data_IF_405276225685
#
_entry.id   IF_405276225685
#
_cell.length_a   1.000
_cell.length_b   1.000
_cell.length_c   1.000
_cell.angle_alpha   90.00
_cell.angle_beta   90.00
_cell.angle_gamma   90.00
#
_symmetry.space_group_name_H-M   'P 1'
#
loop_
_entity.id
_entity.type
_entity.pdbx_description
1 polymer ?
#
# COMPACT_ATOMS: atom_id res chain seq x y z
N UNK A 1 10.88 26.63 40.09
CA UNK A 1 9.16 27.09 40.57
C UNK A 1 8.69 26.06 39.03
N UNK A 2 8.59 25.07 39.09
CA UNK A 2 7.27 24.33 39.11
C UNK A 2 6.22 24.59 38.26
N UNK A 3 5.90 23.19 36.91
CA UNK A 3 6.23 22.21 37.10
C UNK A 3 5.22 22.07 35.56
N UNK A 4 5.70 20.33 34.76
CA UNK A 4 4.61 20.17 34.15
C UNK A 4 4.14 19.73 34.74
N UNK A 5 2.30 18.89 33.93
CA UNK A 5 1.69 18.25 34.44
C UNK A 5 1.17 17.64 32.98
N UNK A 6 1.08 16.73 32.45
CA UNK A 6 0.41 15.46 31.88
C UNK A 6 -1.13 15.26 32.37
N UNK A 7 -1.78 15.38 31.70
CA UNK A 7 -3.28 13.80 32.00
C UNK A 7 -4.27 14.37 31.52
N UNK A 8 -4.60 13.15 30.09
CA UNK A 8 -5.55 12.43 29.91
C UNK A 8 -6.51 12.12 31.03
N UNK A 9 -8.08 12.35 30.17
CA UNK A 9 -9.16 11.64 30.13
C UNK A 9 -10.16 12.09 29.44
N UNK A 10 -10.93 11.31 28.30
CA UNK A 10 -11.80 11.75 28.53
C UNK A 10 -13.16 11.16 29.48
N UNK A 11 -13.84 11.77 29.82
CA UNK A 11 -15.43 11.62 30.18
C UNK A 11 -16.19 10.79 29.12
N UNK A 12 -16.20 9.66 29.96
CA UNK A 12 -17.53 9.00 29.18
C UNK A 12 -18.41 8.99 30.59
N UNK A 13 -19.59 9.82 30.65
CA UNK A 13 -20.53 10.04 31.37
C UNK A 13 -21.71 8.18 31.41
N UNK A 14 -21.28 7.74 32.66
CA UNK A 14 -22.42 6.85 33.31
C UNK A 14 -22.99 7.47 34.64
N UNK A 15 -24.32 7.40 33.93
CA UNK A 15 -25.60 7.62 34.63
C UNK A 15 -25.83 6.18 34.97
N UNK A 16 -25.93 6.09 36.63
CA UNK A 16 -26.17 5.58 37.02
C UNK A 16 -26.17 5.61 38.46
N UNK A 17 -27.95 6.02 38.95
CA UNK A 17 -28.81 5.94 40.11
C UNK A 17 -28.30 5.45 41.21
N UNK A 18 -27.81 5.95 42.46
CA UNK A 18 -27.46 5.01 43.42
C UNK A 18 -28.68 4.90 44.22
N UNK A 19 -29.16 3.44 43.72
CA UNK A 19 -30.22 2.89 44.87
C UNK A 19 -29.90 2.30 45.88
N UNK A 20 -29.56 2.64 47.17
CA UNK A 20 -29.20 2.29 48.21
C UNK A 20 -29.74 0.34 48.67
N UNK A 21 -29.22 -0.89 48.39
CA UNK A 21 -29.28 -1.84 48.79
C UNK A 21 -28.90 -2.20 50.38
N UNK A 22 -29.90 -2.77 51.47
CA UNK A 22 -29.31 -2.73 52.78
C UNK A 22 -28.94 -3.90 52.68
N UNK A 23 -28.39 -4.07 54.34
CA UNK A 23 -26.82 -5.24 54.50
C UNK A 23 -27.31 -6.38 54.63
N UNK A 24 -28.52 -6.53 54.50
CA UNK A 24 -28.98 -8.71 54.27
C UNK A 24 -28.99 -9.28 53.78
N UNK A 25 -28.03 -8.65 52.25
CA UNK A 25 -28.53 -9.88 51.40
C UNK A 25 -26.78 -10.11 51.45
N UNK A 26 -25.88 -9.96 52.29
CA UNK A 26 -24.68 -10.56 51.82
C UNK A 26 -24.42 -11.98 51.49
N UNK A 27 -24.85 -13.03 52.51
CA UNK A 27 -24.77 -13.78 52.59
C UNK A 27 -25.03 -15.29 51.55
N UNK A 28 -25.79 -14.64 50.96
CA UNK A 28 -25.81 -15.51 49.31
C UNK A 28 -25.05 -15.57 47.79
N UNK A 29 -24.03 -14.78 48.40
CA UNK A 29 -22.81 -14.18 47.10
C UNK A 29 -21.47 -15.15 47.28
N UNK A 30 -21.53 -15.86 48.14
CA UNK A 30 -20.21 -16.73 48.87
C UNK A 30 -20.31 -17.78 47.56
N UNK A 31 -20.55 -18.17 46.46
CA UNK A 31 -20.90 -19.29 45.59
C UNK A 31 -19.51 -19.11 45.10
N UNK A 32 -18.32 -19.06 45.07
CA UNK A 32 -17.24 -19.44 44.47
C UNK A 32 -17.72 -20.24 42.87
N UNK A 33 -18.10 -19.93 41.91
CA UNK A 33 -18.56 -20.82 40.70
C UNK A 33 -17.39 -21.56 40.74
N UNK A 34 -17.60 -22.84 40.25
CA UNK A 34 -16.98 -24.15 40.54
C UNK A 34 -16.06 -24.12 38.78
N UNK A 35 -14.95 -24.23 39.45
CA UNK A 35 -13.74 -24.14 38.26
C UNK A 35 -13.95 -24.91 36.95
N UNK A 36 -15.38 -25.22 36.92
CA UNK A 36 -15.59 -25.96 35.78
C UNK A 36 -16.83 -24.93 34.90
N UNK A 37 -17.36 -24.26 35.76
CA UNK A 37 -18.50 -23.25 34.94
C UNK A 37 -17.84 -21.83 34.09
N UNK A 38 -16.49 -21.47 34.49
CA UNK A 38 -15.46 -21.04 33.64
C UNK A 38 -14.94 -21.42 31.91
N UNK A 39 -15.03 -22.48 32.15
CA UNK A 39 -14.48 -23.65 30.77
C UNK A 39 -15.55 -23.76 29.94
N UNK A 40 -17.07 -23.50 30.40
CA UNK A 40 -17.95 -23.40 29.29
C UNK A 40 -18.98 -21.95 28.58
N UNK A 41 -18.18 -21.31 29.06
CA UNK A 41 -18.88 -19.66 28.76
C UNK A 41 -18.36 -19.44 27.34
N UNK A 42 -18.82 -19.25 26.57
CA UNK A 42 -18.54 -19.18 24.70
C UNK A 42 -18.34 -17.85 25.16
N UNK A 43 -17.30 -17.10 24.40
CA UNK A 43 -16.76 -15.67 24.21
C UNK A 43 -17.90 -14.93 23.16
N UNK A 44 -18.78 -14.22 23.44
CA UNK A 44 -19.39 -13.54 22.67
C UNK A 44 -18.07 -12.34 22.02
N UNK A 45 -17.82 -12.70 20.59
CA UNK A 45 -16.88 -11.77 19.79
C UNK A 45 -17.69 -11.86 18.10
N UNK A 46 -17.57 -10.57 18.11
CA UNK A 46 -18.21 -9.99 16.73
C UNK A 46 -17.91 -10.65 15.95
N UNK A 47 -16.61 -10.99 15.43
CA UNK A 47 -15.91 -12.10 14.44
C UNK A 47 -15.05 -12.94 14.87
N UNK A 48 -15.06 -14.35 14.95
CA UNK A 48 -14.25 -15.30 15.25
C UNK A 48 -12.76 -15.64 13.81
N UNK A 49 -11.93 -15.36 14.32
CA UNK A 49 -11.02 -16.10 13.73
C UNK A 49 -10.56 -15.50 12.86
N UNK A 50 -10.25 -13.76 12.87
CA UNK A 50 -9.41 -13.16 12.08
C UNK A 50 -8.37 -12.97 11.25
N UNK A 51 -8.42 -13.39 10.34
CA UNK A 51 -7.42 -13.88 9.37
C UNK A 51 -6.95 -12.93 8.38
N UNK A 52 -5.29 -12.54 8.32
CA UNK A 52 -4.66 -11.26 7.85
C UNK A 52 -4.86 -11.55 6.36
N UNK A 53 -5.29 -10.90 5.72
CA UNK A 53 -5.52 -10.72 3.84
C UNK A 53 -4.64 -10.52 3.27
N UNK A 54 -3.21 -9.90 4.03
CA UNK A 54 -2.07 -9.46 3.55
C UNK A 54 -1.07 -10.41 3.44
N UNK A 55 0.03 -10.26 2.56
CA UNK A 55 1.04 -11.10 1.82
C UNK A 55 1.81 -11.16 2.41
N UNK A 56 2.49 -11.96 3.68
CA UNK A 56 3.08 -12.19 4.00
C UNK A 56 4.82 -13.09 3.57
N UNK A 57 4.98 -13.59 2.02
CA UNK A 57 5.84 -13.55 1.69
C UNK A 57 5.02 -13.18 -0.15
N UNK A 58 6.65 -13.11 -0.86
CA UNK A 58 6.52 -13.43 -2.59
C UNK A 58 5.77 -14.23 -2.91
N UNK A 59 4.60 -14.79 -4.01
CA UNK A 59 4.65 -15.85 -4.53
C UNK A 59 5.54 -15.96 -5.74
N UNK A 60 6.47 -15.33 -6.03
CA UNK A 60 7.78 -15.70 -7.09
C UNK A 60 8.64 -16.45 -6.29
N UNK A 61 8.85 -17.45 -7.18
CA UNK A 61 10.20 -18.45 -7.08
C UNK A 61 11.21 -18.22 -7.52
N UNK A 62 10.93 -16.81 -7.78
CA UNK A 62 12.95 -16.35 -8.66
C UNK A 62 13.71 -15.76 -7.04
N UNK A 63 14.90 -16.64 -7.13
CA UNK A 63 15.64 -16.73 -6.14
C UNK A 63 16.52 -15.28 -5.90
N UNK A 64 16.35 -14.35 -6.83
CA UNK A 64 17.16 -13.12 -6.37
C UNK A 64 16.59 -12.14 -5.40
N UNK A 65 14.39 -12.70 -6.43
CA UNK A 65 13.60 -11.76 -5.47
C UNK A 65 13.75 -12.41 -3.94
N UNK A 66 13.64 -13.66 -3.73
CA UNK A 66 13.93 -14.14 -2.72
C UNK A 66 15.09 -13.81 -1.60
N UNK A 67 16.33 -13.83 -2.49
CA UNK A 67 17.71 -13.56 -1.54
C UNK A 67 17.13 -12.01 -1.09
N UNK A 68 16.78 -10.75 -2.13
CA UNK A 68 16.16 -9.92 -1.35
C UNK A 68 15.26 -9.10 -0.45
N UNK A 69 14.22 -10.46 -0.63
CA UNK A 69 13.37 -10.03 0.56
C UNK A 69 13.83 -11.02 2.04
N UNK A 70 14.88 -11.79 2.05
CA UNK A 70 15.43 -12.01 3.40
C UNK A 70 16.32 -10.84 3.61
N UNK A 71 16.91 -9.85 2.47
CA UNK A 71 18.03 -8.54 3.19
C UNK A 71 17.07 -7.45 3.85
N UNK A 72 15.97 -7.62 2.78
CA UNK A 72 14.98 -6.37 3.72
C UNK A 72 14.23 -6.79 4.74
N UNK A 73 14.03 -8.11 5.00
CA UNK A 73 13.31 -8.95 6.00
C UNK A 73 14.27 -8.19 7.43
N UNK A 74 15.54 -9.18 7.35
CA UNK A 74 16.32 -8.43 8.09
C UNK A 74 16.55 -6.95 8.56
N UNK A 75 16.67 -6.27 7.71
CA UNK A 75 16.80 -4.77 7.68
C UNK A 75 15.63 -4.25 8.26
N UNK A 76 14.81 -4.35 7.56
CA UNK A 76 13.21 -4.77 8.72
C UNK A 76 12.64 -4.38 10.46
N UNK A 77 13.33 -5.48 10.57
CA UNK A 77 13.34 -6.02 11.68
C UNK A 77 14.59 -5.32 12.71
N UNK A 78 15.44 -4.82 12.21
CA UNK A 78 16.91 -4.93 13.18
C UNK A 78 16.92 -2.80 13.08
N UNK A 79 16.66 -2.38 11.96
CA UNK A 79 16.97 -0.99 11.76
C UNK A 79 15.56 -0.18 12.23
N UNK A 80 14.73 -0.58 12.37
CA UNK A 80 12.88 0.41 12.76
C UNK A 80 12.78 1.05 11.87
N UNK A 81 13.55 1.12 10.96
CA UNK A 81 13.13 2.06 9.51
C UNK A 81 11.44 1.88 9.04
N UNK A 82 10.70 2.84 9.10
CA UNK A 82 9.28 2.39 8.08
C UNK A 82 9.77 2.55 6.76
N UNK A 83 10.96 3.46 6.02
CA UNK A 83 11.26 2.95 4.84
C UNK A 83 11.53 1.31 4.77
N UNK A 84 11.89 0.33 5.24
CA UNK A 84 12.38 -0.56 4.97
C UNK A 84 11.00 -1.92 4.99
N UNK A 85 10.59 -1.67 6.11
CA UNK A 85 9.06 -2.09 6.14
C UNK A 85 8.18 -1.84 4.68
N UNK A 86 8.08 -0.92 4.57
CA UNK A 86 7.25 -0.26 2.98
C UNK A 86 8.01 -1.02 2.14
N UNK A 87 9.16 -1.04 1.58
CA UNK A 87 10.20 -1.65 0.78
C UNK A 87 9.86 -3.29 0.95
N UNK A 88 10.09 -3.83 1.67
CA UNK A 88 9.91 -5.41 2.38
C UNK A 88 8.32 -5.35 1.94
N UNK A 89 7.09 -4.75 1.94
CA UNK A 89 5.55 -4.94 2.08
C UNK A 89 5.65 -4.37 0.16
N UNK A 90 6.57 -4.08 -0.61
CA UNK A 90 6.42 -3.75 -1.86
C UNK A 90 6.73 -4.44 -2.95
N UNK A 91 8.05 -5.31 -2.21
CA UNK A 91 8.64 -6.85 -2.81
C UNK A 91 7.23 -8.08 -2.47
N UNK A 92 6.70 -8.19 -1.55
CA UNK A 92 5.81 -8.99 -1.64
C UNK A 92 4.69 -8.93 -2.83
N UNK A 93 4.30 -7.54 -3.31
CA UNK A 93 3.49 -7.14 -4.05
C UNK A 93 2.89 -8.11 -5.82
N UNK A 94 1.96 -8.46 -6.11
CA UNK A 94 2.23 -9.00 -7.84
C UNK A 94 2.65 -7.25 -8.36
N UNK A 95 3.15 -8.21 -9.74
CA UNK A 95 3.47 -7.67 -10.88
C UNK A 95 2.09 -5.85 -11.26
N UNK A 96 1.29 -6.71 -11.15
CA UNK A 96 -0.21 -5.81 -11.30
C UNK A 96 -0.10 -4.77 -10.01
N UNK A 97 0.62 -4.85 -8.90
CA UNK A 97 0.55 -3.59 -8.11
C UNK A 97 1.86 -3.06 -7.92
N UNK A 98 3.16 -3.53 -8.74
CA UNK A 98 4.34 -2.72 -9.14
C UNK A 98 3.75 -2.58 -10.50
N UNK A 99 3.80 -1.27 -10.95
CA UNK A 99 3.29 -1.05 -12.09
C UNK A 99 4.37 -0.69 -13.04
N UNK A 100 5.15 -0.12 -13.75
CA UNK A 100 6.00 0.33 -14.78
C UNK A 100 6.10 1.79 -14.33
N UNK A 101 7.20 2.30 -14.28
CA UNK A 101 7.35 3.60 -14.19
C UNK A 101 8.78 4.26 -15.44
N UNK A 102 7.74 5.52 -15.62
CA UNK A 102 9.04 5.91 -17.09
C UNK A 102 9.93 7.46 -16.57
N UNK A 103 10.87 7.33 -17.17
CA UNK A 103 12.21 8.22 -16.59
C UNK A 103 11.20 9.70 -16.63
N UNK A 104 10.75 9.84 -17.70
CA UNK A 104 9.78 11.11 -17.31
C UNK A 104 9.16 11.81 -16.07
N UNK A 105 8.35 10.36 -15.68
CA UNK A 105 7.53 10.74 -14.16
C UNK A 105 8.54 10.61 -13.13
N UNK A 106 9.79 9.61 -13.11
CA UNK A 106 10.80 9.86 -12.44
C UNK A 106 11.10 11.39 -11.53
N UNK A 107 11.80 11.81 -13.70
CA UNK A 107 12.37 13.22 -13.21
C UNK A 107 11.68 14.49 -12.83
N UNK A 108 10.09 13.82 -12.97
CA UNK A 108 9.23 15.06 -12.31
C UNK A 108 8.60 14.90 -11.20
N UNK A 109 8.89 14.03 -10.59
CA UNK A 109 8.72 13.61 -8.92
C UNK A 109 10.07 13.99 -8.09
N UNK A 110 11.15 14.23 -8.52
CA UNK A 110 12.65 14.76 -8.38
C UNK A 110 12.54 16.27 -8.52
N UNK A 111 12.11 16.76 -9.44
CA UNK A 111 11.55 17.98 -9.01
C UNK A 111 11.96 18.90 -7.72
N UNK A 112 13.10 19.84 -7.73
CA UNK A 112 13.08 20.39 -6.72
C UNK A 112 13.74 19.02 -5.21
N UNK A 113 14.02 18.40 -5.91
CA UNK A 113 14.41 17.34 -4.48
C UNK A 113 15.73 16.60 -4.93
N UNK A 114 17.07 17.45 -5.32
CA UNK A 114 18.17 17.13 -6.01
C UNK A 114 19.26 16.67 -4.67
N UNK A 115 20.10 15.78 -5.14
CA UNK A 115 20.84 14.88 -4.12
C UNK A 115 20.01 13.68 -3.51
N UNK A 116 19.10 13.08 -3.99
CA UNK A 116 18.22 12.22 -3.01
C UNK A 116 18.05 11.31 -4.24
N UNK A 117 17.91 9.99 -3.87
CA UNK A 117 17.76 8.83 -4.72
C UNK A 117 16.50 8.31 -5.12
N UNK A 118 15.79 8.21 -6.18
CA UNK A 118 14.60 8.01 -6.55
C UNK A 118 14.51 5.93 -6.53
N UNK A 119 13.64 5.89 -5.24
CA UNK A 119 13.49 4.61 -5.20
C UNK A 119 12.42 4.11 -5.30
N UNK A 120 12.22 2.88 -6.82
CA UNK A 120 11.11 2.55 -7.49
C UNK A 120 11.40 0.73 -7.22
N UNK A 121 10.30 0.90 -6.35
CA UNK A 121 10.41 -1.17 -6.47
C UNK A 121 9.54 -1.53 -7.64
N UNK A 122 9.96 -1.55 -8.73
CA UNK A 122 9.27 -2.34 -10.32
C UNK A 122 10.05 -1.89 -10.73
N UNK A 123 9.81 -1.89 -12.02
CA UNK A 123 10.32 -1.41 -13.86
C UNK A 123 10.48 0.10 -14.11
N UNK A 124 11.50 0.37 -14.39
CA UNK A 124 11.88 1.67 -15.31
C UNK A 124 11.66 1.68 -16.28
N UNK A 125 10.60 2.12 -16.85
CA UNK A 125 11.05 2.39 -18.63
C UNK A 125 11.52 3.95 -19.15
N UNK A 126 11.82 4.12 -20.59
CA UNK A 126 11.96 4.72 -21.30
C UNK A 126 10.73 5.70 -21.47
N UNK A 127 11.11 7.13 -21.68
CA UNK A 127 9.58 7.60 -22.40
C UNK A 127 10.60 8.76 -23.76
N UNK A 128 10.27 8.23 -24.96
CA UNK A 128 11.12 8.78 -25.78
C UNK A 128 10.04 10.29 -26.15
N UNK A 129 9.13 10.61 -25.49
CA UNK A 129 8.58 11.85 -25.46
C UNK A 129 9.25 13.20 -24.67
N UNK A 130 10.49 12.87 -23.30
CA UNK A 130 11.36 13.21 -23.00
C UNK A 130 12.28 13.34 -23.75
N UNK A 131 12.60 14.61 -23.43
CA UNK A 131 13.90 14.96 -24.85
C UNK A 131 15.15 14.36 -23.88
N UNK A 132 15.38 15.72 -23.24
CA UNK A 132 16.67 16.24 -22.10
C UNK A 132 16.03 15.39 -20.74
N UNK A 133 16.88 14.36 -20.05
CA UNK A 133 17.27 13.63 -18.71
C UNK A 133 17.78 14.04 -17.71
N UNK A 134 17.78 15.04 -16.75
CA UNK A 134 18.52 15.47 -15.76
C UNK A 134 19.33 14.02 -15.31
N UNK A 135 20.32 15.04 -14.51
CA UNK A 135 21.37 13.82 -13.51
C UNK A 135 20.14 12.99 -12.18
N UNK A 136 20.20 11.85 -12.92
CA UNK A 136 19.37 10.90 -11.77
C UNK A 136 19.84 9.76 -11.04
N UNK A 137 20.09 9.96 -9.57
CA UNK A 137 20.17 8.41 -9.18
C UNK A 137 18.56 7.75 -8.64
N UNK A 138 18.72 6.80 -9.69
CA UNK A 138 17.54 5.75 -9.15
C UNK A 138 18.18 4.20 -8.78
N UNK A 139 17.12 3.75 -7.80
CA UNK A 139 17.32 2.50 -7.53
C UNK A 139 15.66 1.82 -7.95
N UNK A 140 16.27 0.77 -8.60
CA UNK A 140 15.13 -0.24 -9.09
C UNK A 140 15.25 -1.34 -9.17
N UNK A 141 14.10 -2.29 -9.10
CA UNK A 141 14.03 -3.85 -9.48
C UNK A 141 14.61 -4.42 -10.89
N UNK A 142 14.13 -3.03 -12.08
CA UNK A 142 14.44 -3.59 -13.07
C UNK A 142 14.48 -2.54 -14.00
N UNK A 143 15.25 -2.11 -14.93
CA UNK A 143 15.52 -1.00 -15.83
C UNK A 143 15.93 -1.27 -17.30
N UNK A 144 14.74 -0.79 -18.02
CA UNK A 144 15.27 -1.07 -19.77
C UNK A 144 16.29 -0.92 -19.90
N UNK A 145 16.81 -1.51 -21.25
CA UNK A 145 18.14 -0.82 -21.97
C UNK A 145 18.27 0.34 -21.99
N UNK A 146 16.88 0.99 -23.22
CA UNK A 146 16.86 1.86 -23.44
C UNK A 146 17.23 3.31 -22.50
N UNK A 147 15.93 2.73 -21.53
CA UNK A 147 16.08 3.90 -20.54
C UNK A 147 17.46 3.87 -19.47
N UNK A 148 17.76 2.80 -19.13
CA UNK A 148 19.56 2.58 -18.66
C UNK A 148 20.48 3.57 -19.27
N UNK A 149 20.72 3.38 -20.81
CA UNK A 149 21.63 4.36 -21.64
C UNK A 149 20.90 5.68 -21.65
N UNK A 150 20.14 6.15 -21.48
CA UNK A 150 19.76 7.45 -21.16
C UNK A 150 20.01 8.46 -20.14
N UNK A 151 19.97 7.70 -19.20
CA UNK A 151 20.40 7.83 -17.53
C UNK A 151 21.84 7.91 -17.58
N UNK A 152 22.44 6.99 -17.48
CA UNK A 152 23.72 7.00 -17.88
C UNK A 152 24.27 8.07 -19.02
N UNK A 153 23.94 8.33 -19.97
CA UNK A 153 24.14 9.37 -21.02
C UNK A 153 24.42 10.71 -20.28
N UNK A 154 22.69 11.04 -19.21
CA UNK A 154 23.08 11.91 -18.44
C UNK A 154 24.19 12.35 -17.52
N UNK A 155 24.72 11.25 -17.34
CA UNK A 155 25.59 11.33 -16.13
C UNK A 155 24.81 10.84 -14.54
N UNK A 156 23.49 10.40 -14.89
CA UNK A 156 23.24 9.67 -13.58
C UNK A 156 23.60 8.50 -12.97
N UNK A 157 23.12 7.60 -12.11
CA UNK A 157 23.39 6.29 -11.83
C UNK A 157 22.04 6.00 -11.79
N UNK A 158 22.35 4.08 -11.78
CA UNK A 158 21.43 3.45 -11.39
C UNK A 158 22.09 1.90 -10.76
N UNK A 159 21.02 1.93 -9.86
CA UNK A 159 21.44 1.18 -8.51
C UNK A 159 20.29 0.47 -8.16
N UNK A 160 21.29 -1.07 -7.81
CA UNK A 160 19.98 -2.39 -7.38
C UNK A 160 20.11 -2.15 -5.82
N UNK A 161 18.98 -2.89 -5.53
CA UNK A 161 18.27 -2.69 -4.49
C UNK A 161 19.30 -3.41 -2.76
N UNK A 162 20.56 -4.22 -3.34
CA UNK A 162 21.57 -4.51 -2.60
C UNK A 162 22.52 -3.45 -2.57
N UNK A 163 22.64 -2.87 -3.73
CA UNK A 163 23.42 -1.81 -3.45
C UNK A 163 23.19 -0.06 -2.40
N UNK A 164 22.00 -0.38 -2.71
CA UNK A 164 20.65 0.71 -2.06
C UNK A 164 20.98 0.41 -0.56
N UNK A 165 20.58 -0.96 -0.39
CA UNK A 165 21.09 -1.01 1.09
C UNK A 165 22.20 -1.07 2.12
N UNK A 166 23.18 -1.03 1.15
CA UNK A 166 24.83 -0.97 1.60
C UNK A 166 25.08 0.92 1.63
N UNK A 167 24.40 1.47 1.02
CA UNK A 167 24.61 2.99 0.91
C UNK A 167 23.85 3.79 1.93
N UNK A 168 22.54 3.42 1.87
CA UNK A 168 21.86 3.58 2.86
C UNK A 168 20.45 2.49 3.28
N UNK A 169 21.08 2.05 4.63
CA UNK A 169 20.61 0.65 5.35
C UNK A 169 19.26 1.41 6.04
N UNK A 170 19.10 2.89 6.69
CA UNK A 170 17.74 3.34 7.30
C UNK A 170 17.07 4.16 6.25
N UNK A 171 17.47 3.69 4.56
CA UNK A 171 16.82 4.76 4.18
C UNK A 171 16.63 6.21 3.87
N UNK A 172 17.67 6.88 4.39
CA UNK A 172 18.19 8.37 4.59
C UNK A 172 18.63 8.82 2.70
N UNK A 173 18.27 10.03 2.32
CA UNK A 173 18.11 10.54 1.22
C UNK A 173 17.32 9.77 0.04
N UNK A 174 16.26 9.05 0.39
CA UNK A 174 15.97 8.45 -0.44
C UNK A 174 14.26 8.69 -0.73
N UNK A 175 14.08 9.03 -1.70
CA UNK A 175 12.64 9.32 -1.97
C UNK A 175 11.89 7.75 -2.48
N UNK A 176 11.16 7.01 -2.03
CA UNK A 176 10.19 5.80 -2.48
C UNK A 176 8.91 6.43 -3.13
N UNK A 177 9.17 6.20 -4.53
CA UNK A 177 8.27 6.44 -6.18
C UNK A 177 7.55 5.07 -6.18
N UNK A 178 6.24 5.54 -6.68
CA UNK A 178 5.41 4.37 -7.56
C UNK A 178 4.49 4.89 -8.33
N UNK A 179 4.32 3.76 -9.69
CA UNK A 179 3.93 3.80 -10.82
C UNK A 179 2.32 4.17 -10.52
N UNK A 180 1.89 5.08 -11.46
CA UNK A 180 0.24 4.50 -11.13
C UNK A 180 -0.48 3.26 -11.25
N UNK A 181 -1.26 3.06 -10.28
CA UNK A 181 -1.95 1.89 -10.49
C UNK A 181 -3.08 1.71 -11.19
N UNK A 182 -3.88 2.83 -11.37
CA UNK A 182 -5.29 2.82 -11.75
C UNK A 182 -5.65 3.01 -13.27
N UNK A 183 -4.35 2.96 -13.63
CA UNK A 183 -4.56 3.41 -15.83
C UNK A 183 -4.50 1.83 -16.40
N UNK A 184 -4.22 0.75 -15.62
CA UNK A 184 -4.76 -0.26 -16.89
C UNK A 184 -6.04 -0.49 -17.10
N UNK A 185 -5.98 -1.35 -18.71
CA UNK A 185 -7.43 -1.10 -19.08
C UNK A 185 -8.47 -1.78 -18.21
N UNK A 186 -8.42 -3.13 -17.63
CA UNK A 186 -9.20 -3.26 -16.59
C UNK A 186 -9.49 -2.69 -15.56
N UNK A 187 -9.05 -1.82 -15.26
CA UNK A 187 -10.01 -1.14 -14.20
C UNK A 187 -10.65 0.11 -14.66
N UNK A 188 -10.74 0.27 -16.05
CA UNK A 188 -11.75 1.12 -16.97
C UNK A 188 -13.00 0.26 -16.90
N UNK A 189 -12.73 -1.18 -16.88
CA UNK A 189 -13.80 -1.43 -16.69
C UNK A 189 -14.97 -1.77 -15.21
N UNK A 190 -13.91 -1.40 -14.00
CA UNK A 190 -14.21 -1.60 -12.98
C UNK A 190 -15.53 -0.26 -12.24
N UNK A 191 -16.04 -0.19 -11.03
CA UNK A 191 -17.01 0.48 -10.59
C UNK A 191 -18.41 0.33 -11.23
N UNK A 192 -19.52 1.27 -10.82
CA UNK A 192 -20.43 1.44 -11.29
C UNK A 192 -20.77 1.51 -12.56
N UNK A 193 -21.52 0.31 -13.21
CA UNK A 193 -22.18 -0.05 -14.21
C UNK A 193 -22.08 0.85 -15.36
N UNK A 194 -22.15 0.45 -16.98
CA UNK A 194 -21.59 1.37 -18.05
C UNK A 194 -22.77 2.36 -18.39
N UNK A 195 -23.48 2.45 -17.32
CA UNK A 195 -24.44 3.86 -17.51
C UNK A 195 -23.54 5.12 -16.96
N UNK A 196 -22.14 4.80 -16.43
CA UNK A 196 -21.75 6.28 -15.96
C UNK A 196 -20.43 6.20 -16.44
N UNK A 197 -19.55 5.91 -15.89
CA UNK A 197 -17.74 6.20 -16.17
C UNK A 197 -17.30 4.88 -16.88
N UNK A 198 -17.74 3.39 -16.11
CA UNK A 198 -17.07 2.13 -16.52
C UNK A 198 -17.43 2.08 -18.04
N UNK A 199 -15.85 1.57 -18.69
CA UNK A 199 -15.42 1.37 -20.05
C UNK A 199 -16.63 0.09 -20.33
N UNK A 200 -18.05 -0.35 -21.37
CA UNK A 200 -18.42 -1.54 -21.42
C UNK A 200 -17.21 -2.42 -21.88
N UNK A 201 -18.02 -3.67 -21.91
CA UNK A 201 -16.94 -4.96 -21.75
C UNK A 201 -17.83 -5.24 -23.53
N UNK A 202 -16.69 -4.71 -24.69
CA UNK A 202 -17.29 -4.86 -26.41
C UNK A 202 -16.55 -5.38 -27.52
N UNK A 203 -17.43 -6.29 -27.59
CA UNK A 203 -16.21 -7.00 -29.05
C UNK A 203 -15.37 -5.97 -29.84
N UNK A 204 -16.13 -5.09 -30.29
CA UNK A 204 -15.43 -4.20 -31.19
C UNK A 204 -16.15 -2.46 -31.09
N UNK A 205 -15.31 -1.60 -30.94
CA UNK A 205 -15.78 -0.27 -31.47
C UNK A 205 -16.55 -0.01 -33.04
N UNK A 206 -17.65 0.70 -32.40
CA UNK A 206 -18.56 1.30 -33.56
C UNK A 206 -19.25 1.62 -33.27
N UNK A 207 -20.42 2.17 -34.62
CA UNK A 207 -21.44 2.86 -34.85
C UNK A 207 -22.67 1.64 -34.35
N UNK A 208 -22.20 0.26 -34.50
CA UNK A 208 -23.24 -0.51 -33.96
C UNK A 208 -23.13 -1.33 -32.97
N UNK A 209 -22.44 -1.02 -32.61
CA UNK A 209 -21.97 -1.80 -30.98
C UNK A 209 -22.63 -0.44 -29.80
N UNK A 210 -23.27 -0.83 -28.97
CA UNK A 210 -23.52 -0.53 -27.53
C UNK A 210 -23.52 0.83 -27.81
N UNK A 211 -24.63 1.60 -28.71
CA UNK A 211 -24.76 2.91 -28.63
C UNK A 211 -26.14 3.48 -29.67
N UNK A 212 -26.90 2.78 -29.36
CA UNK A 212 -28.45 3.10 -29.64
C UNK A 212 -28.75 3.08 -28.03
N UNK A 213 -30.02 2.69 -27.81
CA UNK A 213 -30.72 2.76 -26.58
C UNK A 213 -29.92 2.84 -25.29
N UNK A 214 -30.17 3.98 -24.59
CA UNK A 214 -29.34 4.04 -23.08
C UNK A 214 -28.08 4.56 -22.84
N UNK A 215 -27.59 5.81 -24.38
CA UNK A 215 -26.74 6.19 -24.61
C UNK A 215 -27.19 7.39 -25.19
N UNK A 216 -28.42 7.73 -25.64
CA UNK A 216 -28.42 8.70 -26.50
C UNK A 216 -29.98 9.12 -26.09
N UNK A 217 -30.74 10.74 -25.79
CA UNK A 217 -31.81 10.63 -25.38
C UNK A 217 -33.04 10.27 -26.57
N UNK A 218 -32.38 10.37 -27.89
CA UNK A 218 -33.16 10.16 -29.40
C UNK A 218 -33.83 8.86 -29.30
N UNK A 219 -33.51 7.77 -28.42
CA UNK A 219 -33.47 6.14 -28.63
C UNK A 219 -33.49 5.83 -27.30
N UNK A 220 -35.13 6.28 -26.57
CA UNK A 220 -35.46 5.83 -25.18
C UNK A 220 -34.82 6.64 -24.23
N UNK A 221 -33.98 6.54 -23.96
CA UNK A 221 -33.35 7.36 -22.82
C UNK A 221 -31.69 7.67 -22.37
N UNK A 222 -31.57 8.46 -21.61
CA UNK A 222 -29.59 7.98 -21.55
C UNK A 222 -29.63 8.15 -20.17
N UNK A 223 -28.35 7.57 -20.48
CA UNK A 223 -27.57 7.21 -18.93
C UNK A 223 -26.55 7.73 -18.90
#
# INVERSE_FOLDING_TARGET
>A
MAANTFFVDGGVDLGGKDELLSEDDCEEAMVIPSMQDRITSGIDIKKHHVRNKNRQAPKSEDVYLLLLVKLYRFLARRTDSAFNKVVLKRLFMSRVNRPPMSVSRVARNMAGKEGKTAVVVGTVTDDNRFLEVPKLSIACLRITKSAKARVLKAGGEVITFDQLALRAPTGANTILLRGKKNTREAVKHFGMGPGKHAKPYVQSKGRKFEKARGRRASRGFKV
#
